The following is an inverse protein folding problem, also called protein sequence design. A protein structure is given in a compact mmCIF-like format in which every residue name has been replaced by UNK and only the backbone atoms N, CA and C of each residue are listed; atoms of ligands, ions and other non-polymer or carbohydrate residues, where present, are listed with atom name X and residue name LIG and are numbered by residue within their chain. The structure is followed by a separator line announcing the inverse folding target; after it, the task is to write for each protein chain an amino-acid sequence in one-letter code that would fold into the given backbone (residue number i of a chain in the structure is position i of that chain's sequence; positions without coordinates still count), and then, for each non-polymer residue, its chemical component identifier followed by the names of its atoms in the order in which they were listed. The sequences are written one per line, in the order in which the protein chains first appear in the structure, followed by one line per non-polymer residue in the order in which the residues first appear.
data_IF_700880980807
#
_entry.id   IF_700880980807
#
_cell.length_a   1.000
_cell.length_b   1.000
_cell.length_c   1.000
_cell.angle_alpha   90.00
_cell.angle_beta   90.00
_cell.angle_gamma   90.00
#
_symmetry.space_group_name_H-M   'P 1'
#
loop_
_entity.id
_entity.type
_entity.pdbx_description
1 polymer ?
#
# COMPACT_ATOMS: atom_id res chain seq x y z
N UNK A 1 43.81 -22.22 16.46
CA UNK A 1 42.44 -22.44 16.02
C UNK A 1 41.91 -21.24 16.57
N UNK A 2 40.92 -20.32 15.96
CA UNK A 2 40.68 -19.42 16.54
C UNK A 2 39.93 -19.06 17.82
N UNK A 3 39.94 -18.54 18.85
CA UNK A 3 39.83 -16.98 18.89
C UNK A 3 38.82 -16.96 19.44
N UNK A 4 38.18 -15.95 20.08
CA UNK A 4 37.81 -15.13 20.75
C UNK A 4 37.21 -15.05 22.43
N UNK A 5 36.66 -14.98 23.82
CA UNK A 5 37.02 -14.08 24.87
C UNK A 5 35.40 -13.40 25.04
N UNK A 6 35.06 -13.71 26.73
CA UNK A 6 34.76 -13.46 27.53
C UNK A 6 34.27 -11.60 28.15
N UNK A 7 33.42 -11.54 28.16
CA UNK A 7 33.05 -10.25 29.53
C UNK A 7 31.84 -9.31 28.90
N UNK A 8 31.29 -8.48 30.50
CA UNK A 8 30.26 -7.91 30.80
C UNK A 8 30.55 -6.64 30.26
N UNK A 9 30.04 -5.26 29.59
CA UNK A 9 29.16 -4.17 30.72
C UNK A 9 28.41 -3.16 30.65
N UNK A 10 27.01 -2.96 31.56
CA UNK A 10 25.93 -2.10 30.82
C UNK A 10 26.41 -0.91 31.35
N UNK A 11 25.45 0.38 30.71
CA UNK A 11 25.05 1.48 31.46
C UNK A 11 25.83 3.05 31.00
N UNK A 12 25.06 3.52 30.95
CA UNK A 12 25.32 5.62 30.82
C UNK A 12 26.25 6.20 29.91
N UNK A 13 25.76 7.08 28.48
CA UNK A 13 25.41 8.76 29.45
C UNK A 13 24.23 8.92 28.87
N UNK A 14 23.56 9.56 29.41
CA UNK A 14 22.21 10.18 28.82
C UNK A 14 22.65 11.86 29.27
N UNK A 15 22.28 12.63 28.54
CA UNK A 15 22.75 14.55 28.49
C UNK A 15 21.18 14.60 27.63
N UNK A 16 20.20 14.58 28.20
CA UNK A 16 19.44 15.79 28.49
C UNK A 16 18.66 16.37 27.35
N UNK A 17 17.42 16.15 26.68
CA UNK A 17 16.42 16.77 27.69
C UNK A 17 15.87 17.92 27.35
N UNK A 18 14.55 18.71 26.92
CA UNK A 18 13.41 18.45 27.03
C UNK A 18 13.06 18.74 25.61
N UNK A 19 11.93 18.27 25.33
CA UNK A 19 10.31 18.41 25.25
C UNK A 19 8.95 17.19 24.21
N UNK A 20 8.24 16.88 25.04
CA UNK A 20 7.03 15.98 24.38
C UNK A 20 6.68 16.70 23.07
N UNK A 21 5.80 15.55 22.69
CA UNK A 21 4.68 15.68 21.14
C UNK A 21 5.02 16.15 20.38
N UNK A 22 4.84 15.37 19.46
CA UNK A 22 4.42 14.69 18.29
C UNK A 22 4.90 13.60 17.67
N UNK A 23 5.18 12.13 18.07
CA UNK A 23 5.63 11.40 16.49
C UNK A 23 5.07 9.92 16.85
N UNK A 24 4.56 9.57 15.97
CA UNK A 24 3.94 7.93 15.91
C UNK A 24 3.08 7.78 16.47
N UNK A 25 1.99 7.37 16.16
CA UNK A 25 0.50 6.27 15.88
C UNK A 25 0.29 6.04 14.62
N UNK A 26 1.40 5.74 13.77
CA UNK A 26 0.68 4.12 12.82
C UNK A 26 0.72 3.22 13.95
N UNK A 27 -0.50 2.99 14.34
CA UNK A 27 -0.55 1.59 15.56
C UNK A 27 -0.21 0.67 14.26
N UNK A 28 1.30 0.08 15.27
CA UNK A 28 1.63 -1.64 14.92
C UNK A 28 0.86 -2.11 14.74
N UNK A 29 -0.13 -2.56 13.43
CA UNK A 29 -1.05 -3.74 13.41
C UNK A 29 -0.18 -5.00 13.09
N UNK A 30 -0.08 -5.62 14.12
CA UNK A 30 0.81 -6.76 14.29
C UNK A 30 -0.04 -7.75 13.77
N UNK A 31 0.43 -8.01 12.26
CA UNK A 31 -0.58 -8.98 11.14
C UNK A 31 -0.38 -10.32 11.59
N UNK A 32 -1.46 -10.70 11.57
CA UNK A 32 -1.33 -12.17 12.08
C UNK A 32 -0.44 -13.19 11.24
N UNK A 33 0.37 -14.00 11.33
CA UNK A 33 0.52 -14.96 10.79
C UNK A 33 -0.18 -16.42 10.97
N UNK A 34 -0.97 -17.32 10.03
CA UNK A 34 -1.38 -18.23 10.53
C UNK A 34 -0.85 -19.28 10.61
N UNK A 35 -1.90 -20.29 11.89
CA UNK A 35 -1.27 -21.17 12.79
C UNK A 35 -0.88 -22.07 11.60
N UNK A 36 -0.09 -23.11 11.90
CA UNK A 36 0.57 -23.87 10.67
C UNK A 36 2.02 -24.23 9.61
N UNK A 37 2.54 -22.90 9.56
CA UNK A 37 3.50 -22.69 8.63
C UNK A 37 4.58 -21.89 8.87
N UNK A 38 5.83 -22.84 8.52
CA UNK A 38 6.70 -22.12 9.09
C UNK A 38 7.89 -22.10 7.40
N UNK A 39 9.06 -21.06 7.75
CA UNK A 39 10.26 -20.55 6.50
C UNK A 39 10.48 -21.37 6.22
N UNK A 40 10.65 -21.86 4.89
CA UNK A 40 11.89 -23.39 4.20
C UNK A 40 12.52 -22.74 2.71
N UNK A 41 13.37 -23.36 2.90
CA UNK A 41 14.62 -23.46 1.85
C UNK A 41 14.60 -23.67 0.57
N UNK A 42 15.10 -22.97 -0.31
CA UNK A 42 15.73 -23.29 -1.55
C UNK A 42 15.77 -24.56 -2.04
N UNK A 43 15.88 -25.14 -3.00
CA UNK A 43 16.01 -26.02 -3.60
C UNK A 43 16.02 -26.12 -5.10
N UNK A 44 17.17 -26.24 -5.94
CA UNK A 44 17.15 -26.23 -7.60
C UNK A 44 16.64 -27.33 -8.55
N UNK A 45 15.80 -26.87 -9.85
CA UNK A 45 15.36 -27.80 -10.78
C UNK A 45 16.03 -28.07 -11.79
N UNK A 46 15.72 -29.30 -12.42
CA UNK A 46 16.85 -30.18 -13.55
C UNK A 46 15.22 -30.32 -14.19
N UNK A 47 15.86 -30.03 -15.94
CA UNK A 47 15.69 -30.27 -17.24
C UNK A 47 15.79 -31.65 -18.27
N UNK A 48 13.95 -32.56 -18.42
CA UNK A 48 14.31 -33.32 -19.68
C UNK A 48 13.26 -32.96 -21.15
N UNK A 49 13.31 -33.79 -22.01
CA UNK A 49 12.50 -33.62 -23.27
C UNK A 49 11.37 -34.37 -23.81
N UNK A 50 10.85 -33.95 -24.35
CA UNK A 50 8.92 -34.33 -24.85
C UNK A 50 8.70 -34.76 -26.03
N UNK A 51 7.99 -35.85 -26.27
CA UNK A 51 7.09 -36.16 -27.49
C UNK A 51 5.70 -36.76 -27.32
N UNK A 52 4.72 -35.93 -28.16
CA UNK A 52 3.35 -36.86 -28.08
C UNK A 52 2.02 -36.25 -27.06
N UNK A 53 2.46 -35.09 -27.27
CA UNK A 53 2.19 -34.32 -26.00
C UNK A 53 1.04 -33.18 -26.44
N UNK A 54 -0.32 -32.87 -25.97
CA UNK A 54 -0.84 -31.68 -26.82
C UNK A 54 -0.51 -30.39 -25.59
N UNK A 55 -0.24 -29.42 -25.98
CA UNK A 55 -0.14 -28.24 -25.18
C UNK A 55 -1.19 -27.75 -24.34
N UNK A 56 -1.12 -27.58 -23.28
CA UNK A 56 -2.40 -27.01 -22.42
C UNK A 56 -1.73 -25.83 -21.78
N UNK A 57 -2.18 -25.12 -21.03
CA UNK A 57 -2.06 -23.73 -20.64
C UNK A 57 -0.82 -24.11 -18.83
N UNK A 58 0.48 -23.58 -19.28
CA UNK A 58 2.04 -23.76 -18.13
C UNK A 58 2.50 -25.37 -18.37
N UNK A 59 2.66 -25.56 -19.39
CA UNK A 59 3.40 -26.93 -20.09
C UNK A 59 2.80 -28.33 -19.36
N UNK A 60 1.00 -28.25 -18.94
CA UNK A 60 0.60 -29.34 -19.12
C UNK A 60 0.34 -29.86 -20.64
N UNK A 61 -0.18 -31.16 -20.17
CA UNK A 61 -0.22 -31.96 -21.24
C UNK A 61 -1.22 -32.79 -20.81
N UNK A 62 -1.80 -33.41 -21.71
CA UNK A 62 -2.91 -34.08 -21.83
C UNK A 62 -3.40 -35.14 -22.90
N UNK A 63 -3.51 -36.34 -22.49
CA UNK A 63 -3.19 -37.65 -23.08
C UNK A 63 -4.80 -38.79 -22.74
N UNK A 64 -5.72 -38.43 -23.37
CA UNK A 64 -7.01 -39.03 -22.74
C UNK A 64 -7.67 -38.91 -21.32
N UNK A 65 -7.17 -39.54 -20.22
CA UNK A 65 -7.30 -38.93 -18.97
C UNK A 65 -6.46 -38.72 -17.76
N UNK A 66 -5.18 -38.73 -18.44
CA UNK A 66 -4.15 -38.08 -17.97
C UNK A 66 -3.73 -37.12 -18.32
N UNK A 67 -3.03 -36.44 -16.95
CA UNK A 67 -2.12 -34.91 -16.65
C UNK A 67 -0.68 -34.94 -17.11
N UNK A 68 -0.28 -34.65 -17.24
CA UNK A 68 1.34 -34.53 -17.32
C UNK A 68 1.99 -33.29 -17.39
N UNK A 69 2.98 -32.89 -16.62
CA UNK A 69 3.57 -31.34 -16.69
C UNK A 69 4.99 -31.82 -17.15
N UNK A 70 5.24 -30.96 -18.26
CA UNK A 70 6.33 -31.32 -19.09
C UNK A 70 6.91 -32.65 -19.40
N UNK A 71 6.64 -33.31 -19.92
CA UNK A 71 5.91 -34.95 -20.20
C UNK A 71 6.20 -35.55 -18.88
N UNK A 72 6.12 -35.53 -17.87
CA UNK A 72 5.84 -36.50 -16.40
C UNK A 72 4.26 -36.45 -16.00
N UNK A 73 4.45 -37.65 -15.75
CA UNK A 73 2.97 -38.27 -15.46
C UNK A 73 2.41 -37.56 -13.99
N UNK A 74 1.34 -36.83 -14.29
CA UNK A 74 0.98 -36.19 -12.68
C UNK A 74 -0.02 -37.22 -12.16
N UNK A 75 -0.08 -37.93 -11.07
CA UNK A 75 -0.64 -39.08 -10.46
C UNK A 75 -2.08 -38.01 -9.70
N UNK A 76 -3.16 -37.34 -11.00
CA UNK A 76 -4.23 -37.13 -10.82
C UNK A 76 -5.08 -37.29 -11.65
N UNK A 77 -6.91 -37.20 -11.29
CA UNK A 77 -7.40 -37.57 -12.59
C UNK A 77 -7.94 -36.31 -13.69
N UNK A 78 -7.19 -36.82 -14.36
CA UNK A 78 -7.10 -35.64 -15.87
C UNK A 78 -8.70 -35.82 -15.90
N UNK A 79 -9.62 -35.97 -15.70
CA UNK A 79 -10.96 -36.43 -16.30
C UNK A 79 -11.86 -34.72 -16.01
N UNK A 80 -11.73 -33.59 -16.61
CA UNK A 80 -12.33 -32.36 -17.21
C UNK A 80 -11.75 -31.59 -16.02
N UNK A 81 -10.35 -32.36 -16.23
CA UNK A 81 -8.99 -31.33 -15.63
C UNK A 81 -8.53 -29.88 -16.54
N UNK A 82 -9.12 -28.94 -15.74
CA UNK A 82 -9.17 -27.59 -16.48
C UNK A 82 -8.39 -26.47 -15.72
N UNK A 83 -7.87 -25.64 -16.15
CA UNK A 83 -7.45 -24.33 -16.13
C UNK A 83 -8.54 -23.50 -15.72
N UNK A 84 -9.11 -22.87 -14.68
CA UNK A 84 -9.54 -21.45 -13.99
C UNK A 84 -8.99 -20.39 -14.46
N UNK A 85 -7.95 -20.06 -13.78
CA UNK A 85 -7.40 -18.81 -13.58
C UNK A 85 -6.22 -18.80 -13.54
N UNK A 86 -5.42 -17.55 -13.50
CA UNK A 86 -4.00 -17.50 -12.55
C UNK A 86 -3.29 -18.56 -11.80
N UNK A 87 -3.30 -19.45 -12.68
CA UNK A 87 -2.36 -21.14 -12.01
C UNK A 87 -3.24 -21.76 -11.53
N UNK A 88 -4.89 -21.51 -11.42
CA UNK A 88 -5.45 -22.32 -10.71
C UNK A 88 -5.92 -23.08 -11.57
N UNK A 89 -6.22 -24.60 -11.16
CA UNK A 89 -6.91 -25.77 -11.96
C UNK A 89 -7.63 -26.48 -10.96
N UNK A 90 -8.82 -27.10 -12.23
CA UNK A 90 -9.74 -28.23 -11.01
C UNK A 90 -9.96 -29.01 -12.10
N UNK A 91 -10.36 -30.42 -11.69
CA UNK A 91 -10.97 -31.20 -12.06
C UNK A 91 -12.55 -31.62 -11.29
N UNK A 92 -13.39 -32.47 -10.81
CA UNK A 92 -14.11 -32.98 -10.88
C UNK A 92 -14.38 -33.03 -9.23
N UNK A 93 -13.12 -33.32 -8.18
CA UNK A 93 -13.12 -33.61 -7.24
C UNK A 93 -11.88 -32.52 -6.19
N UNK A 94 -11.14 -31.79 -6.98
CA UNK A 94 -9.96 -30.94 -6.53
C UNK A 94 -10.23 -30.24 -7.50
N UNK A 95 -9.38 -28.73 -6.56
CA UNK A 95 -8.59 -27.68 -7.12
C UNK A 95 -7.24 -27.57 -6.71
N UNK A 96 -6.44 -26.83 -7.41
CA UNK A 96 -5.30 -26.97 -7.56
C UNK A 96 -4.80 -25.31 -8.25
N UNK A 97 -3.16 -25.55 -7.54
CA UNK A 97 -2.31 -24.09 -7.73
C UNK A 97 -1.39 -24.82 -8.22
N UNK A 98 -0.61 -24.29 -9.72
CA UNK A 98 0.46 -24.28 -10.11
C UNK A 98 1.58 -23.25 -9.66
N UNK A 99 2.65 -23.49 -9.48
CA UNK A 99 3.84 -22.84 -9.37
C UNK A 99 4.79 -23.37 -9.70
N UNK A 100 5.93 -23.22 -10.91
CA UNK A 100 7.29 -23.42 -11.37
C UNK A 100 7.98 -23.92 -10.37
N UNK A 101 7.66 -23.76 -8.84
CA UNK A 101 9.18 -23.99 -7.93
C UNK A 101 7.98 -25.35 -7.44
N UNK A 102 6.94 -25.88 -6.87
CA UNK A 102 5.98 -26.67 -6.28
C UNK A 102 5.49 -27.86 -7.28
N UNK A 103 5.75 -27.17 -8.53
CA UNK A 103 4.40 -28.17 -9.53
C UNK A 103 3.12 -27.79 -9.01
N UNK A 104 2.45 -28.60 -9.62
CA UNK A 104 0.45 -28.68 -9.38
C UNK A 104 0.42 -29.47 -7.65
N UNK A 105 -0.14 -28.14 -6.80
CA UNK A 105 -0.87 -28.47 -5.99
C UNK A 105 -1.69 -28.51 -5.28
N UNK A 106 -2.50 -29.62 -4.51
CA UNK A 106 -4.38 -29.63 -4.52
C UNK A 106 -4.37 -28.43 -3.42
N UNK A 107 -5.10 -27.86 -3.11
CA UNK A 107 -5.60 -27.04 -1.83
C UNK A 107 -6.95 -27.81 -1.40
N UNK A 108 -6.07 -27.58 -0.30
CA UNK A 108 -7.08 -29.19 0.58
C UNK A 108 -8.00 -27.90 1.07
N UNK A 109 -9.60 -29.40 1.58
CA UNK A 109 -10.70 -29.24 2.17
C UNK A 109 -11.65 -27.75 0.81
N UNK A 110 -11.60 -27.78 0.12
CA UNK A 110 -11.87 -26.91 -1.18
C UNK A 110 -13.03 -27.75 -1.54
N UNK A 111 -14.25 -26.78 -1.69
CA UNK A 111 -15.43 -27.59 -2.08
C UNK A 111 -15.74 -27.30 -3.30
N UNK A 112 -15.33 -27.64 -4.68
CA UNK A 112 -15.19 -27.25 -5.83
C UNK A 112 -16.30 -27.02 -6.52
N UNK A 113 -17.54 -27.54 -6.31
CA UNK A 113 -19.01 -26.58 -6.91
C UNK A 113 -19.36 -25.67 -6.69
N UNK A 114 -19.03 -25.16 -5.48
CA UNK A 114 -19.04 -23.60 -5.19
C UNK A 114 -17.73 -22.79 -5.86
N UNK A 115 -16.31 -22.96 -6.29
CA UNK A 115 -15.68 -22.42 -6.36
C UNK A 115 -15.99 -20.85 -7.23
N UNK A 116 -15.49 -20.21 -6.90
CA UNK A 116 -15.15 -18.66 -8.00
C UNK A 116 -14.11 -18.16 -7.51
N UNK A 117 -13.35 -17.30 -8.69
CA UNK A 117 -12.43 -16.76 -8.85
C UNK A 117 -12.09 -15.23 -8.61
N UNK A 118 -11.22 -14.30 -8.27
CA UNK A 118 -11.42 -12.75 -7.88
C UNK A 118 -10.14 -12.33 -8.05
N UNK A 119 -9.75 -12.03 -9.55
CA UNK A 119 -8.21 -11.46 -9.48
C UNK A 119 -7.22 -12.93 -8.89
N UNK A 120 -6.16 -12.53 -8.22
CA UNK A 120 -5.36 -13.19 -7.60
C UNK A 120 -5.99 -14.58 -6.79
N UNK A 121 -7.06 -14.64 -6.53
CA UNK A 121 -7.52 -15.11 -5.83
C UNK A 121 -9.31 -16.45 -5.79
N UNK A 122 -8.69 -17.54 -4.87
CA UNK A 122 -10.31 -18.11 -5.38
C UNK A 122 -10.94 -18.57 -4.12
N UNK A 123 -12.21 -18.91 -4.27
CA UNK A 123 -13.13 -19.14 -3.33
C UNK A 123 -14.41 -20.04 -3.06
N UNK A 124 -14.21 -20.56 -2.08
CA UNK A 124 -15.52 -21.75 -2.29
C UNK A 124 -16.99 -21.09 -0.99
N UNK A 125 -17.40 -21.80 -0.98
CA UNK A 125 -18.86 -21.63 -0.15
C UNK A 125 -18.65 -21.05 1.54
N UNK A 126 -16.86 -21.71 1.64
CA UNK A 126 -16.59 -21.37 3.15
C UNK A 126 -15.50 -20.63 3.39
N UNK A 127 -14.46 -20.30 2.15
CA UNK A 127 -13.32 -19.51 2.83
C UNK A 127 -13.01 -19.00 0.99
N UNK A 128 -12.19 -18.07 1.39
CA UNK A 128 -11.34 -17.38 0.21
C UNK A 128 -10.29 -17.24 0.42
N UNK A 129 -9.08 -18.01 -0.83
CA UNK A 129 -7.90 -18.79 -0.48
C UNK A 129 -6.82 -17.99 -1.59
N UNK A 130 -5.65 -18.06 -1.29
CA UNK A 130 -4.53 -17.06 -2.15
C UNK A 130 -3.91 -18.31 -2.17
N UNK A 131 -3.02 -18.68 -3.69
CA UNK A 131 -2.61 -19.54 -3.82
C UNK A 131 -2.69 -21.00 -3.11
N UNK A 132 -2.66 -21.90 -2.39
CA UNK A 132 -3.36 -22.83 -1.41
C UNK A 132 -3.42 -23.33 -0.14
N UNK A 133 -3.43 -21.22 -0.14
CA UNK A 133 -4.02 -20.95 1.94
C UNK A 133 -4.93 -20.37 1.81
N UNK A 134 -5.81 -20.69 2.69
CA UNK A 134 -7.25 -20.15 3.45
C UNK A 134 -6.83 -19.31 4.45
N UNK A 135 -7.69 -17.61 3.81
CA UNK A 135 -7.31 -16.07 4.13
C UNK A 135 -8.50 -15.62 5.27
N UNK A 136 -9.91 -15.66 4.41
CA UNK A 136 -11.14 -15.33 5.17
C UNK A 136 -11.99 -16.05 5.10
N UNK A 137 -13.15 -16.48 5.62
CA UNK A 137 -14.50 -16.61 5.40
C UNK A 137 -15.27 -16.08 4.04
N UNK A 138 -15.82 -16.88 3.55
CA UNK A 138 -16.64 -16.40 2.03
C UNK A 138 -17.63 -16.04 2.21
N UNK A 139 -18.85 -16.39 3.22
CA UNK A 139 -20.03 -15.80 3.77
C UNK A 139 -20.67 -14.57 3.76
N UNK A 140 -21.15 -14.16 2.20
CA UNK A 140 -21.42 -12.74 1.47
C UNK A 140 -20.62 -12.26 0.96
N UNK A 141 -18.85 -12.69 0.56
CA UNK A 141 -18.02 -12.48 0.43
C UNK A 141 -18.15 -11.74 -1.16
N UNK A 142 -17.65 -10.34 -0.45
CA UNK A 142 -17.48 -9.31 -2.16
C UNK A 142 -16.34 -8.31 -2.30
N UNK A 143 -15.76 -8.33 -3.17
CA UNK A 143 -13.98 -7.49 -3.57
C UNK A 143 -14.91 -6.04 -3.15
N UNK A 144 -14.72 -5.36 -2.66
CA UNK A 144 -14.79 -4.03 -2.51
C UNK A 144 -13.98 -2.98 -3.49
N UNK A 145 -12.41 -2.99 -3.03
CA UNK A 145 -11.66 -2.38 -4.32
C UNK A 145 -10.03 -3.23 -3.41
N UNK A 146 -9.55 -2.60 -4.81
CA UNK A 146 -8.16 -3.28 -4.82
C UNK A 146 -7.39 -1.98 -5.26
N UNK A 147 -6.19 -1.87 -4.06
CA UNK A 147 -5.03 -0.74 -4.35
C UNK A 147 -3.57 -1.23 -4.72
N UNK A 148 -2.59 -0.71 -5.08
CA UNK A 148 -1.19 -1.18 -5.46
C UNK A 148 -0.48 -0.21 -4.74
N UNK A 149 0.24 -0.76 -3.29
CA UNK A 149 0.69 0.44 -2.80
C UNK A 149 2.11 0.78 -3.52
N UNK A 150 2.45 1.75 -4.15
CA UNK A 150 3.59 2.47 -4.66
C UNK A 150 4.52 3.01 -3.71
N UNK A 151 5.80 2.21 -3.59
CA UNK A 151 6.77 3.08 -2.31
C UNK A 151 8.10 3.67 -3.06
N UNK A 152 7.91 5.09 -3.48
CA UNK A 152 8.60 5.91 -3.50
C UNK A 152 10.28 6.22 -2.79
N UNK A 153 11.62 6.40 -3.32
CA UNK A 153 12.57 6.07 -3.13
C UNK A 153 13.10 4.96 -2.06
N UNK A 154 13.23 3.78 -3.46
CA UNK A 154 14.22 2.60 -3.04
C UNK A 154 15.79 3.09 -4.08
N UNK A 155 16.56 3.36 -3.80
CA UNK A 155 17.92 3.62 -3.98
C UNK A 155 18.49 2.05 -4.81
N UNK A 156 18.25 2.42 -6.18
CA UNK A 156 18.85 1.16 -7.12
C UNK A 156 20.04 0.54 -7.01
N UNK A 157 20.93 0.94 -6.22
CA UNK A 157 22.13 0.19 -5.73
C UNK A 157 21.60 -0.83 -4.38
N UNK A 158 21.33 -2.04 -4.61
CA UNK A 158 21.49 -3.49 -4.02
C UNK A 158 20.41 -3.99 -3.47
N UNK A 159 19.98 -5.31 -4.74
CA UNK A 159 19.07 -6.52 -4.26
C UNK A 159 17.52 -7.03 -5.03
N UNK A 160 17.60 -7.65 -5.29
CA UNK A 160 16.05 -8.19 -6.55
C UNK A 160 15.13 -8.18 -5.97
N UNK A 161 14.69 -7.11 -5.40
CA UNK A 161 13.13 -7.42 -4.53
C UNK A 161 12.38 -5.69 -5.31
N UNK A 162 12.14 -6.16 -6.19
CA UNK A 162 10.81 -4.84 -6.71
C UNK A 162 9.84 -5.60 -5.98
N UNK A 163 9.62 -6.00 -4.96
CA UNK A 163 8.51 -5.80 -4.34
C UNK A 163 7.25 -4.79 -4.29
N UNK A 164 6.08 -4.88 -5.40
CA UNK A 164 4.99 -4.07 -5.61
C UNK A 164 3.94 -5.31 -4.14
N UNK A 165 3.29 -4.68 -3.49
CA UNK A 165 2.44 -5.29 -2.58
C UNK A 165 1.06 -4.48 -2.69
N UNK A 166 0.22 -5.71 -3.25
CA UNK A 166 -1.06 -5.55 -3.46
C UNK A 166 -2.06 -5.28 -2.45
N UNK A 167 -3.06 -4.46 -2.09
CA UNK A 167 -4.12 -4.72 -1.20
C UNK A 167 -5.26 -4.92 -1.70
N UNK A 168 -6.31 -5.63 -0.98
CA UNK A 168 -7.52 -5.83 -1.50
C UNK A 168 -8.63 -5.43 -0.13
N UNK A 169 -9.44 -4.60 -0.49
CA UNK A 169 -10.74 -4.69 0.35
C UNK A 169 -11.45 -5.90 0.56
N UNK A 170 -11.94 -6.44 1.33
CA UNK A 170 -13.02 -7.78 0.88
C UNK A 170 -14.37 -7.25 2.03
N UNK A 171 -15.57 -6.96 1.64
CA UNK A 171 -16.60 -7.53 2.74
C UNK A 171 -17.25 -8.59 2.85
N UNK A 172 -17.72 -9.21 3.40
CA UNK A 172 -17.92 -10.37 4.08
C UNK A 172 -19.16 -10.35 5.02
N UNK A 173 -19.89 -11.12 5.55
CA UNK A 173 -20.77 -11.14 6.58
C UNK A 173 -20.44 -10.49 8.15
N UNK A 174 -19.48 -10.72 8.27
CA UNK A 174 -18.55 -10.31 9.74
C UNK A 174 -18.08 -9.22 9.44
N UNK A 175 -17.78 -8.58 8.20
CA UNK A 175 -17.61 -7.29 8.08
C UNK A 175 -16.59 -6.94 6.88
N UNK A 176 -15.67 -5.52 7.00
CA UNK A 176 -14.83 -5.52 6.17
C UNK A 176 -13.10 -5.80 6.54
N UNK A 177 -12.55 -6.13 5.73
CA UNK A 177 -11.29 -6.89 5.76
C UNK A 177 -10.33 -6.39 4.97
N UNK A 178 -9.27 -5.61 5.02
CA UNK A 178 -8.18 -5.89 4.63
C UNK A 178 -6.82 -7.01 3.83
N UNK A 179 -6.78 -7.33 2.86
CA UNK A 179 -5.43 -8.50 2.89
C UNK A 179 -4.22 -8.27 1.72
N UNK A 180 -3.54 -7.94 2.41
CA UNK A 180 -1.98 -7.40 1.64
C UNK A 180 -1.34 -8.53 1.47
N UNK A 181 -0.96 -9.02 -0.18
CA UNK A 181 0.00 -9.88 -0.82
C UNK A 181 1.05 -9.24 -1.52
N UNK A 182 2.01 -9.90 -0.89
CA UNK A 182 3.39 -10.04 -0.97
C UNK A 182 3.95 -10.95 -0.82
N UNK A 183 5.48 -11.02 -0.66
CA UNK A 183 5.87 -12.41 0.01
C UNK A 183 5.40 -12.99 1.02
N UNK A 184 4.47 -12.53 1.80
CA UNK A 184 3.88 -13.00 2.87
C UNK A 184 2.57 -12.61 2.56
N UNK A 185 1.55 -13.61 2.53
CA UNK A 185 0.16 -12.61 2.75
C UNK A 185 -0.27 -12.75 4.58
N UNK A 186 -0.95 -11.74 4.51
CA UNK A 186 -1.45 -11.14 5.39
C UNK A 186 -2.64 -10.19 5.59
N UNK A 187 -3.69 -10.64 6.68
CA UNK A 187 -4.70 -9.86 6.33
C UNK A 187 -5.68 -9.65 8.14
N UNK A 188 -5.97 -8.29 7.91
CA UNK A 188 -6.91 -7.15 8.91
C UNK A 188 -8.10 -7.41 9.12
N UNK A 189 -9.30 -7.63 10.06
CA UNK A 189 -10.57 -6.85 10.04
C UNK A 189 -10.37 -5.67 10.48
N UNK A 190 -11.53 -5.19 9.59
CA UNK A 190 -11.57 -3.45 9.60
C UNK A 190 -12.74 -3.06 10.71
N UNK A 191 -13.45 -4.07 10.91
CA UNK A 191 -15.12 -3.67 11.23
C UNK A 191 -16.34 -4.00 10.99
N UNK A 192 -17.26 -3.68 11.15
CA UNK A 192 -18.79 -3.52 10.21
C UNK A 192 -19.19 -2.37 9.37
N UNK A 193 -18.05 -1.24 10.09
CA UNK A 193 -18.12 0.03 9.09
C UNK A 193 -16.87 0.27 8.42
N UNK A 194 -16.96 0.53 7.47
CA UNK A 194 -15.63 1.16 6.42
C UNK A 194 -15.56 2.85 6.13
N UNK A 195 -15.44 3.48 6.80
CA UNK A 195 -15.25 5.04 6.57
C UNK A 195 -14.22 5.15 4.74
N UNK A 196 -14.54 5.35 4.03
CA UNK A 196 -14.07 5.60 2.59
C UNK A 196 -12.83 7.22 2.92
N UNK A 197 -13.17 7.42 3.45
CA UNK A 197 -12.32 9.14 3.88
C UNK A 197 -10.87 8.58 3.54
N UNK A 198 -10.38 7.29 3.52
CA UNK A 198 -8.92 7.14 3.72
C UNK A 198 -8.59 6.21 2.33
N UNK A 199 -9.86 6.38 1.45
CA UNK A 199 -9.46 5.75 -0.02
C UNK A 199 -9.31 7.21 -0.76
N UNK A 200 -7.49 7.20 -0.63
CA UNK A 200 -7.15 7.88 -1.80
C UNK A 200 -7.73 7.44 -3.18
N UNK A 201 -8.51 7.84 -3.72
CA UNK A 201 -8.84 7.41 -5.25
C UNK A 201 -8.12 7.89 -5.77
N UNK A 202 -6.94 7.27 -6.52
CA UNK A 202 -6.26 7.84 -7.82
C UNK A 202 -6.93 7.33 -8.84
N UNK A 203 -7.66 8.78 -9.19
CA UNK A 203 -8.59 8.59 -10.51
C UNK A 203 -7.43 8.51 -11.17
N UNK A 204 -7.93 7.32 -12.42
CA UNK A 204 -6.96 7.02 -13.53
C UNK A 204 -7.48 7.96 -14.69
N UNK A 205 -6.44 8.54 -15.17
CA UNK A 205 -6.43 9.74 -15.94
C UNK A 205 -6.46 8.61 -17.30
N UNK A 206 -7.22 9.18 -18.35
CA UNK A 206 -6.96 8.71 -19.88
C UNK A 206 -5.95 7.79 -20.58
N UNK A 207 -4.44 8.40 -19.89
CA UNK A 207 -3.30 8.27 -20.63
C UNK A 207 -2.26 7.39 -20.02
N UNK A 208 -2.95 6.64 -18.43
CA UNK A 208 -1.96 5.31 -18.46
C UNK A 208 -0.94 5.94 -17.52
N UNK A 209 -0.19 7.18 -17.56
CA UNK A 209 0.81 7.74 -17.00
C UNK A 209 0.23 8.63 -15.77
N UNK A 210 0.68 8.09 -14.45
CA UNK A 210 0.49 8.47 -13.35
C UNK A 210 1.29 10.04 -13.55
N UNK A 211 1.16 11.12 -13.73
CA UNK A 211 1.86 12.65 -13.26
C UNK A 211 2.06 12.86 -12.02
N UNK A 212 3.03 12.17 -11.32
CA UNK A 212 3.00 12.46 -9.84
C UNK A 212 4.24 13.66 -10.35
N UNK A 213 4.43 14.42 -10.74
CA UNK A 213 5.45 15.33 -10.92
C UNK A 213 5.35 16.32 -9.95
N UNK A 214 5.62 17.04 -9.34
CA UNK A 214 5.63 18.13 -8.25
C UNK A 214 6.00 19.64 -9.24
N UNK A 215 5.82 19.82 -9.79
CA UNK A 215 6.00 21.24 -10.50
C UNK A 215 6.19 22.44 -9.58
N UNK A 216 6.87 23.50 -9.64
CA UNK A 216 7.72 24.51 -9.42
C UNK A 216 6.29 25.12 -9.69
N UNK A 217 6.14 26.72 -9.23
CA UNK A 217 5.26 27.97 -9.36
C UNK A 217 5.88 28.56 -10.77
N UNK A 218 7.12 28.26 -11.17
CA UNK A 218 7.68 28.55 -12.17
C UNK A 218 7.32 27.60 -13.80
N UNK A 219 7.03 28.45 -14.81
CA UNK A 219 6.34 27.89 -15.62
C UNK A 219 4.98 26.63 -15.78
N UNK A 220 3.91 27.74 -14.32
CA UNK A 220 2.69 27.19 -14.52
C UNK A 220 1.92 28.00 -15.48
N UNK A 221 0.90 28.32 -15.99
CA UNK A 221 -0.45 29.09 -16.35
C UNK A 221 -1.27 29.13 -15.62
N UNK A 222 -1.53 28.50 -14.22
CA UNK A 222 -2.66 29.21 -13.33
C UNK A 222 -1.97 28.52 -11.97
N UNK A 223 -1.50 29.58 -11.45
CA UNK A 223 -0.72 29.39 -9.94
C UNK A 223 -2.44 29.00 -8.91
N UNK A 224 -1.59 27.62 -8.17
CA UNK A 224 -2.80 27.06 -6.81
C UNK A 224 -2.84 28.90 -5.93
N UNK A 225 -4.06 29.09 -5.75
CA UNK A 225 -4.64 30.19 -5.09
C UNK A 225 -5.58 29.52 -3.53
N UNK A 226 -5.70 29.88 -2.43
CA UNK A 226 -6.33 30.14 -1.54
C UNK A 226 -8.04 30.78 -2.28
N UNK A 227 -9.24 30.45 -1.35
CA UNK A 227 -10.18 31.10 -1.64
C UNK A 227 -10.14 32.38 -1.38
N UNK A 228 -10.31 32.49 -2.27
CA UNK A 228 -10.29 34.09 -2.40
C UNK A 228 -9.18 35.37 -2.20
N UNK A 229 -7.90 34.70 -2.34
CA UNK A 229 -6.64 34.78 -2.88
C UNK A 229 -6.01 34.84 -1.48
N UNK A 230 -4.78 35.08 -1.84
CA UNK A 230 -3.72 35.31 -0.84
C UNK A 230 -3.67 36.29 -0.02
N UNK A 231 -4.48 37.25 0.31
CA UNK A 231 -4.93 38.29 1.07
C UNK A 231 -5.84 37.77 2.42
N UNK A 232 -6.66 36.90 1.40
CA UNK A 232 -7.77 36.17 2.36
C UNK A 232 -7.20 35.01 3.13
N UNK A 233 -6.07 34.27 2.70
CA UNK A 233 -5.29 33.64 3.54
C UNK A 233 -4.47 34.03 4.67
N UNK A 234 -3.88 35.11 4.55
CA UNK A 234 -3.59 35.86 5.79
C UNK A 234 -4.31 36.16 6.34
N UNK A 235 -5.81 36.28 6.13
CA UNK A 235 -6.43 36.90 7.28
C UNK A 235 -7.18 35.44 7.98
N UNK A 236 -7.42 34.49 7.20
CA UNK A 236 -7.81 32.98 7.95
C UNK A 236 -6.60 32.62 8.84
N UNK A 237 -5.43 32.82 8.31
CA UNK A 237 -4.10 32.52 9.50
C UNK A 237 -4.04 33.51 10.40
N UNK A 238 -4.02 34.48 10.18
CA UNK A 238 -4.12 35.12 11.83
C UNK A 238 -5.10 35.19 12.32
N UNK A 239 -6.70 34.96 12.06
CA UNK A 239 -7.38 34.78 12.83
C UNK A 239 -7.68 33.18 13.77
N UNK A 240 -6.57 31.98 13.01
CA UNK A 240 -6.47 31.13 13.43
C UNK A 240 -5.34 30.34 14.27
N UNK A 241 -4.02 31.60 13.80
CA UNK A 241 -2.79 31.13 14.51
C UNK A 241 -2.96 31.66 16.36
N UNK A 242 -2.34 30.83 17.21
CA UNK A 242 -2.48 31.50 18.24
C UNK A 242 -1.19 30.55 18.65
N UNK A 243 -0.09 31.77 19.72
CA UNK A 243 0.63 31.38 20.54
C UNK A 243 0.53 31.74 22.03
N UNK A 244 1.05 31.10 22.91
CA UNK A 244 0.84 31.07 24.43
C UNK A 244 1.51 32.05 24.69
N UNK A 245 2.97 32.30 24.20
CA UNK A 245 4.03 33.12 24.34
C UNK A 245 3.49 34.43 23.51
N UNK A 246 3.80 35.88 24.39
CA UNK A 246 3.73 37.02 23.62
C UNK A 246 4.39 37.84 23.23
N UNK A 247 4.56 39.20 22.46
CA UNK A 247 5.76 39.89 21.92
C UNK A 247 6.12 39.25 21.12
N UNK A 248 6.41 38.07 20.81
CA UNK A 248 6.81 37.69 19.46
C UNK A 248 6.88 38.27 18.12
N UNK A 249 7.56 38.81 17.43
CA UNK A 249 7.71 39.30 16.15
C UNK A 249 8.72 38.37 15.02
N UNK A 250 8.15 38.27 14.16
CA UNK A 250 8.84 37.22 13.33
C UNK A 250 8.93 36.83 11.88
N UNK A 251 9.53 36.18 10.89
CA UNK A 251 8.71 35.77 9.60
C UNK A 251 9.16 33.96 9.81
N UNK A 252 8.60 32.93 9.79
CA UNK A 252 8.24 31.78 9.47
C UNK A 252 8.17 31.60 8.01
N UNK A 253 8.43 30.26 7.81
CA UNK A 253 8.78 30.15 5.62
C UNK A 253 8.17 28.03 6.53
N UNK A 254 7.20 28.59 5.19
CA UNK A 254 6.54 27.20 5.07
C UNK A 254 6.34 26.94 3.64
N UNK A 255 6.54 25.66 3.41
CA UNK A 255 6.20 24.88 2.12
C UNK A 255 5.14 24.03 2.03
N UNK A 256 4.65 23.82 1.51
CA UNK A 256 3.60 22.56 1.04
C UNK A 256 3.53 22.12 -0.49
N UNK A 257 2.68 21.07 -0.41
CA UNK A 257 2.21 21.03 -2.36
C UNK A 257 0.60 21.17 -2.30
N UNK A 258 -0.14 21.65 -3.23
CA UNK A 258 -1.34 21.92 -3.32
C UNK A 258 -1.28 20.84 -4.71
N UNK A 259 -2.56 19.84 -3.86
CA UNK A 259 -2.75 18.75 -4.80
C UNK A 259 -3.91 19.10 -6.10
N UNK A 260 -4.16 18.15 -6.51
CA UNK A 260 -5.01 18.50 -7.96
C UNK A 260 -6.27 18.84 -7.26
N UNK A 261 -6.44 17.81 -5.99
CA UNK A 261 -8.02 18.33 -4.97
C UNK A 261 -8.23 19.62 -5.08
N UNK A 262 -6.69 20.66 -4.36
CA UNK A 262 -6.94 21.26 -3.48
C UNK A 262 -6.08 21.45 -2.62
N UNK A 263 -6.14 20.22 -1.89
CA UNK A 263 -5.80 19.99 -0.25
C UNK A 263 -4.51 20.20 -1.05
N UNK A 264 -3.66 20.20 0.72
CA UNK A 264 -2.23 20.65 1.19
C UNK A 264 -1.81 19.26 1.63
N UNK A 265 -0.63 19.16 1.24
CA UNK A 265 0.35 17.97 1.36
C UNK A 265 1.76 18.53 1.90
N UNK A 266 2.19 17.89 2.41
CA UNK A 266 4.03 17.68 2.41
C UNK A 266 4.32 19.57 3.18
N UNK A 267 3.45 19.36 4.35
CA UNK A 267 3.92 20.25 4.95
C UNK A 267 4.95 20.93 5.34
N UNK A 268 6.03 21.60 5.57
CA UNK A 268 7.23 21.74 5.81
C UNK A 268 7.55 23.07 6.31
N UNK A 269 8.13 23.23 7.69
CA UNK A 269 8.62 24.87 7.87
C UNK A 269 10.57 25.06 7.71
N UNK A 270 10.94 25.63 6.51
CA UNK A 270 11.90 25.86 6.17
C UNK A 270 13.00 26.73 7.24
N UNK A 271 12.06 27.43 7.67
CA UNK A 271 12.54 28.83 8.70
C UNK A 271 11.61 28.54 9.65
N UNK A 272 11.79 28.69 11.07
CA UNK A 272 10.68 29.30 12.21
C UNK A 272 11.82 29.74 13.23
N UNK A 273 10.57 30.77 13.79
CA UNK A 273 11.32 32.11 14.70
C UNK A 273 10.91 30.89 16.31
N UNK A 274 11.24 30.02 16.24
CA UNK A 274 11.08 29.10 17.93
C UNK A 274 9.35 29.58 18.58
N UNK A 275 9.49 29.00 19.74
CA UNK A 275 8.59 29.43 20.45
C UNK A 275 7.24 28.79 20.10
N UNK A 276 7.24 27.59 19.55
CA UNK A 276 5.95 26.71 18.80
C UNK A 276 5.51 27.11 17.77
N UNK A 277 6.22 28.68 17.17
CA UNK A 277 5.18 29.26 16.12
C UNK A 277 5.50 27.96 14.30
N UNK A 278 6.53 27.42 14.27
CA UNK A 278 6.31 26.39 13.26
C UNK A 278 5.51 25.49 13.60
N UNK A 279 5.40 24.53 14.50
CA UNK A 279 4.71 23.50 14.90
C UNK A 279 2.90 24.55 14.53
N UNK A 280 2.60 25.80 15.33
CA UNK A 280 1.49 26.37 15.10
C UNK A 280 1.01 26.63 13.70
N UNK A 281 2.22 26.98 13.06
CA UNK A 281 1.77 27.41 11.25
C UNK A 281 1.41 25.75 10.93
N UNK A 282 2.28 24.97 10.66
CA UNK A 282 1.41 23.37 10.44
C UNK A 282 0.34 23.86 10.57
N UNK A 283 -0.45 23.57 12.19
CA UNK A 283 -1.53 23.54 12.73
C UNK A 283 -2.96 24.28 11.54
N UNK A 284 -2.14 25.35 11.34
CA UNK A 284 -3.28 26.66 10.75
C UNK A 284 -3.09 26.25 9.65
N UNK A 285 -2.19 25.45 8.73
CA UNK A 285 -1.73 25.18 7.36
C UNK A 285 -3.06 23.56 7.26
N UNK A 286 -2.97 22.94 8.18
CA UNK A 286 -3.71 21.70 8.19
C UNK A 286 -5.08 22.05 8.17
N UNK A 287 -5.69 22.90 8.63
CA UNK A 287 -6.78 23.82 8.97
C UNK A 287 -7.47 24.73 7.41
N UNK A 288 -6.64 24.75 6.57
CA UNK A 288 -6.84 25.47 5.30
C UNK A 288 -7.94 24.88 4.82
N UNK A 289 -8.88 25.79 4.01
CA UNK A 289 -10.17 25.02 3.31
C UNK A 289 -8.95 24.50 1.99
N UNK A 290 -9.71 23.85 1.50
CA UNK A 290 -9.22 23.61 -0.38
C UNK A 290 -8.86 24.73 -1.38
N UNK A 291 -7.14 24.99 -1.56
CA UNK A 291 -7.12 25.90 -2.72
C UNK A 291 -7.36 24.97 -3.48
N UNK A 292 -7.54 26.13 -5.29
CA UNK A 292 -7.47 26.35 -6.26
C UNK A 292 -6.15 25.51 -6.66
N UNK A 293 -5.91 24.43 -7.51
CA UNK A 293 -5.03 23.87 -8.01
C UNK A 293 -4.39 24.61 -8.91
N UNK A 294 -2.89 24.51 -9.05
CA UNK A 294 -2.54 24.72 -10.45
C UNK A 294 -2.78 24.17 -11.53
N UNK A 295 -2.74 24.70 -12.90
CA UNK A 295 -2.89 24.12 -13.95
C UNK A 295 -2.08 24.55 -15.13
N UNK A 296 -1.57 23.18 -15.52
CA UNK A 296 -0.38 23.63 -16.72
C UNK A 296 -0.71 22.42 -18.55
N UNK A 297 -1.34 22.73 -19.14
CA UNK A 297 -1.31 22.82 -20.62
C UNK A 297 -3.02 22.11 -19.88
N UNK A 298 -3.89 22.97 -19.52
CA UNK A 298 -5.01 22.57 -19.02
C UNK A 298 -5.08 21.64 -18.20
N UNK A 299 -4.16 21.08 -17.86
CA UNK A 299 -4.66 20.45 -16.92
C UNK A 299 -4.23 20.36 -15.43
N UNK A 300 -4.80 19.85 -14.38
CA UNK A 300 -4.85 20.04 -12.60
C UNK A 300 -3.51 19.48 -12.47
N UNK A 301 -2.09 19.88 -11.68
CA UNK A 301 -1.01 19.28 -11.61
C UNK A 301 -0.92 19.99 -9.66
N UNK A 302 -0.06 19.30 -9.55
CA UNK A 302 0.74 19.25 -7.99
C UNK A 302 2.01 20.47 -8.26
N UNK A 303 1.81 20.88 -7.06
CA UNK A 303 2.55 22.26 -6.97
C UNK A 303 2.58 22.43 -5.89
N UNK A 304 4.21 22.54 -6.02
CA UNK A 304 4.99 23.31 -4.41
C UNK A 304 4.93 24.66 -4.47
N UNK A 305 4.39 25.10 -3.17
CA UNK A 305 4.34 26.40 -3.00
C UNK A 305 4.45 26.51 -1.51
N UNK A 306 5.56 27.96 -1.72
CA UNK A 306 6.35 28.48 -0.56
C UNK A 306 5.20 30.15 -0.11
N UNK A 307 5.27 29.78 1.44
CA UNK A 307 4.74 31.07 1.92
C UNK A 307 5.37 31.85 3.51
N UNK A 308 5.99 33.19 3.14
CA UNK A 308 6.54 33.72 4.43
C UNK A 308 5.51 34.09 5.14
N UNK A 309 5.28 33.62 6.41
CA UNK A 309 4.19 34.25 7.54
C UNK A 309 4.37 35.45 8.36
N UNK A 310 4.04 36.01 8.37
CA UNK A 310 4.82 37.46 9.44
C UNK A 310 3.77 36.94 10.36
N UNK A 311 4.67 36.81 11.61
CA UNK A 311 4.15 36.25 13.44
C UNK A 311 3.88 37.89 14.08
N UNK A 312 3.13 38.71 14.44
CA UNK A 312 3.39 39.33 15.27
C UNK A 312 1.90 39.08 16.43
N UNK A 313 2.82 38.59 17.59
CA UNK A 313 1.54 38.24 18.25
C UNK A 313 2.41 39.35 19.62
N UNK A 314 2.12 40.53 19.31
CA UNK A 314 1.84 41.83 20.71
C UNK A 314 1.09 41.52 21.29
N UNK A 315 1.08 42.01 22.52
CA UNK A 315 0.29 42.17 23.59
C UNK A 315 -1.00 42.87 23.31
N UNK A 316 -2.38 42.54 23.10
CA UNK A 316 -3.45 42.88 23.04
C UNK A 316 -3.85 43.51 24.24
#
# INVERSE_FOLDING_TARGET
MKTIILIFLSLFSIANGQNQKTNTAVRDITLKIPEGYTKRKWVEPYSICVQDLIPYNYNFEKKVNQVYLEGQLIPIDGVDFQNIQDGYFKNRSSVYYYTREFGLQKIPDMDVASTKTFNSFIADKNFLYIKNSKVIGSGGLKLVSDYKSYKEAVSLKNTNNNSFADYYLFKNNKGYWIIKVSDVVSYNFLGKTYDHKWDIIYEKDEDGKLDDTIYNIVGIDVKPEFPGGIAKFYDFANNNFKLEEKDIVGRAYATFVVEKDGSLSDIKILRDIGYGSGKELIRVLKLSPKWSPGIKNGKKIRCLYSIPYTINASLD
#
